data_IF_785800920528
#
_entry.id   IF_785800920528
#
_cell.length_a   1.000
_cell.length_b   1.000
_cell.length_c   1.000
_cell.angle_alpha   90.00
_cell.angle_beta   90.00
_cell.angle_gamma   90.00
#
_symmetry.space_group_name_H-M   'P 1'
#
loop_
_entity.id
_entity.type
_entity.pdbx_description
1 polymer ?
#
# COMPACT_ATOMS: atom_id res chain seq x y z
N UNK A 1 -10.05 -30.65 -1.86
CA UNK A 1 -9.76 -29.35 -1.11
C UNK A 1 -10.79 -28.76 -0.59
N UNK A 2 -10.41 -28.48 1.03
CA UNK A 2 -11.63 -27.95 2.32
C UNK A 2 -11.81 -26.50 2.49
N UNK A 3 -10.92 -25.84 1.54
CA UNK A 3 -10.95 -24.14 1.62
C UNK A 3 -11.31 -23.92 0.13
N UNK A 4 -11.46 -24.70 -0.80
CA UNK A 4 -11.71 -24.39 -2.08
C UNK A 4 -13.82 -23.73 -1.99
N UNK A 5 -14.06 -24.53 -1.53
CA UNK A 5 -15.99 -23.87 -1.26
C UNK A 5 -15.75 -22.22 -0.83
N UNK A 6 -15.12 -22.47 0.24
CA UNK A 6 -14.93 -20.58 1.08
C UNK A 6 -14.77 -19.61 -0.02
N UNK A 7 -13.15 -19.59 -1.36
CA UNK A 7 -12.92 -19.16 -2.36
C UNK A 7 -14.08 -19.29 -3.24
N UNK A 8 -14.41 -20.10 -3.61
CA UNK A 8 -16.13 -20.10 -4.84
C UNK A 8 -16.83 -19.23 -4.25
N UNK A 9 -17.42 -19.42 -3.11
CA UNK A 9 -18.30 -18.29 -1.99
C UNK A 9 -18.07 -17.01 -2.47
N UNK A 10 -16.28 -16.36 -1.94
CA UNK A 10 -16.24 -15.20 -2.51
C UNK A 10 -16.37 -14.45 -3.80
N UNK A 11 -15.75 -15.83 -4.54
CA UNK A 11 -15.79 -15.14 -6.60
C UNK A 11 -17.72 -14.97 -6.44
N UNK A 12 -18.51 -15.59 -6.36
CA UNK A 12 -19.96 -16.35 -6.68
C UNK A 12 -19.91 -14.68 -6.30
N UNK A 13 -20.19 -14.55 -5.00
CA UNK A 13 -20.78 -13.03 -4.32
C UNK A 13 -20.60 -12.15 -5.32
N UNK A 14 -18.66 -11.72 -5.50
CA UNK A 14 -18.63 -10.55 -6.71
C UNK A 14 -19.45 -10.82 -7.85
N UNK A 15 -19.17 -11.98 -8.69
CA UNK A 15 -20.14 -12.17 -9.42
C UNK A 15 -21.13 -12.07 -9.72
N UNK A 16 -22.25 -12.51 -8.81
CA UNK A 16 -23.58 -12.03 -8.60
C UNK A 16 -23.92 -10.48 -8.45
N UNK A 17 -22.90 -9.44 -7.53
CA UNK A 17 -22.91 -8.56 -7.26
C UNK A 17 -22.68 -7.67 -8.43
N UNK A 18 -22.14 -7.83 -9.47
CA UNK A 18 -21.67 -7.39 -10.93
C UNK A 18 -21.71 -8.02 -11.84
N UNK A 19 -22.43 -7.42 -13.19
CA UNK A 19 -22.77 -7.75 -14.23
C UNK A 19 -21.29 -7.50 -14.77
N UNK A 20 -20.36 -6.76 -14.83
CA UNK A 20 -18.89 -6.95 -15.34
C UNK A 20 -18.09 -8.11 -15.15
N UNK A 21 -18.42 -8.93 -13.92
CA UNK A 21 -17.33 -10.08 -13.38
C UNK A 21 -18.37 -11.44 -13.97
N UNK A 22 -17.74 -11.93 -14.68
CA UNK A 22 -18.00 -13.64 -15.25
C UNK A 22 -16.72 -14.35 -14.45
N UNK A 23 -17.59 -15.52 -13.89
CA UNK A 23 -16.41 -16.33 -13.09
C UNK A 23 -16.94 -17.94 -13.31
N UNK A 24 -15.44 -18.25 -13.87
CA UNK A 24 -15.41 -19.47 -14.26
C UNK A 24 -14.59 -20.44 -13.30
N UNK A 25 -15.19 -21.87 -13.54
CA UNK A 25 -14.95 -22.20 -12.00
C UNK A 25 -14.15 -24.07 -12.65
N UNK A 26 -12.92 -24.06 -12.16
CA UNK A 26 -12.69 -25.17 -12.99
C UNK A 26 -11.56 -26.08 -12.18
N UNK A 27 -11.75 -27.77 -12.33
CA UNK A 27 -11.05 -28.75 -11.39
C UNK A 27 -9.28 -28.41 -11.92
N UNK A 28 -8.52 -27.95 -11.52
CA UNK A 28 -7.30 -27.85 -11.73
C UNK A 28 -6.62 -29.30 -11.92
N UNK A 29 -7.19 -30.28 -11.38
CA UNK A 29 -6.92 -32.13 -11.55
C UNK A 29 -7.29 -32.24 -13.21
N UNK A 30 -8.32 -31.97 -14.07
CA UNK A 30 -8.58 -32.21 -14.75
C UNK A 30 -7.95 -31.53 -15.89
N UNK A 31 -8.08 -30.22 -15.58
CA UNK A 31 -7.51 -29.02 -16.81
C UNK A 31 -5.78 -28.98 -16.44
N UNK A 32 -5.22 -30.17 -16.51
CA UNK A 32 -4.13 -29.85 -15.82
C UNK A 32 -2.83 -28.78 -17.13
N UNK A 33 -3.15 -28.32 -17.83
CA UNK A 33 -2.39 -27.76 -19.19
C UNK A 33 -3.13 -25.95 -18.74
N UNK A 34 -3.87 -26.25 -18.30
CA UNK A 34 -4.76 -24.82 -18.10
C UNK A 34 -3.81 -24.67 -16.20
N UNK A 35 -3.89 -25.55 -15.40
CA UNK A 35 -3.19 -25.56 -14.40
C UNK A 35 -1.50 -25.28 -14.84
N UNK A 36 -1.16 -25.74 -15.98
CA UNK A 36 0.52 -25.20 -15.73
C UNK A 36 0.76 -23.92 -16.06
N UNK A 37 -0.30 -23.38 -17.48
CA UNK A 37 -0.42 -21.95 -18.24
C UNK A 37 -0.04 -21.02 -16.92
N UNK A 38 -0.76 -21.13 -15.47
CA UNK A 38 -1.19 -19.95 -14.70
C UNK A 38 0.01 -20.46 -13.65
N UNK A 39 1.03 -21.38 -13.89
CA UNK A 39 1.67 -21.75 -12.59
C UNK A 39 1.06 -22.16 -11.19
N UNK A 40 0.47 -23.05 -11.12
CA UNK A 40 -1.09 -23.30 -10.09
C UNK A 40 -0.12 -24.38 -8.99
N UNK A 41 0.40 -23.70 -7.86
CA UNK A 41 1.04 -24.74 -7.20
C UNK A 41 0.18 -24.91 -5.75
N UNK A 42 -1.08 -24.38 -5.97
CA UNK A 42 -1.92 -24.61 -4.68
C UNK A 42 -3.45 -24.29 -4.90
N UNK A 43 -4.22 -25.03 -4.21
CA UNK A 43 -5.91 -24.58 -4.48
C UNK A 43 -6.19 -24.65 -3.52
N UNK A 44 -7.16 -23.06 -3.14
CA UNK A 44 -7.64 -22.65 -4.83
C UNK A 44 -6.99 -20.92 -5.08
N UNK A 45 -6.85 -21.40 -6.31
CA UNK A 45 -6.09 -20.04 -7.10
C UNK A 45 -7.21 -19.34 -8.13
N UNK A 46 -6.94 -18.27 -7.69
CA UNK A 46 -7.92 -17.16 -8.83
C UNK A 46 -7.31 -16.35 -9.78
N UNK A 47 -7.42 -16.87 -11.03
CA UNK A 47 -7.16 -15.73 -11.85
C UNK A 47 -7.56 -14.47 -12.18
N UNK A 48 -7.49 -13.85 -12.69
CA UNK A 48 -8.52 -12.46 -13.27
C UNK A 48 -7.65 -11.97 -14.82
N UNK A 49 -8.26 -11.94 -15.31
CA UNK A 49 -7.76 -11.89 -16.66
C UNK A 49 -6.87 -11.85 -17.35
N UNK A 50 -6.10 -13.31 -16.52
CA UNK A 50 -5.14 -13.66 -17.06
C UNK A 50 -3.17 -13.03 -16.39
N UNK A 51 -4.03 -12.34 -15.77
CA UNK A 51 -2.70 -11.37 -15.20
C UNK A 51 -2.83 -11.74 -13.90
N UNK A 52 -3.92 -11.05 -12.95
CA UNK A 52 -3.68 -11.36 -11.71
C UNK A 52 -3.90 -12.39 -10.74
N UNK A 53 -3.14 -12.74 -10.54
CA UNK A 53 -3.03 -14.48 -9.71
C UNK A 53 -3.00 -14.28 -8.10
N UNK A 54 -4.35 -15.20 -7.27
CA UNK A 54 -4.16 -15.02 -5.99
C UNK A 54 -4.51 -16.37 -5.77
N UNK A 55 -3.35 -16.87 -4.65
CA UNK A 55 -3.62 -18.48 -4.15
C UNK A 55 -4.44 -17.89 -2.78
N UNK A 56 -5.17 -19.01 -2.43
CA UNK A 56 -5.96 -19.34 -1.31
C UNK A 56 -7.03 -18.18 -1.16
N UNK A 57 -7.73 -18.28 -0.04
CA UNK A 57 -9.02 -17.52 0.03
C UNK A 57 -9.10 -16.09 0.44
N UNK A 58 -9.37 -15.18 -0.47
CA UNK A 58 -9.85 -13.64 -0.54
C UNK A 58 -11.52 -13.82 0.11
N UNK A 59 -11.18 -12.92 0.71
CA UNK A 59 -13.08 -12.37 1.27
C UNK A 59 -13.75 -11.44 0.54
N UNK A 60 -14.95 -11.72 0.20
CA UNK A 60 -15.73 -10.86 -1.34
C UNK A 60 -15.08 -9.41 -1.51
N UNK A 61 -15.27 -8.84 -0.11
CA UNK A 61 -15.03 -6.93 -0.58
C UNK A 61 -13.63 -6.88 -0.79
N UNK A 62 -12.54 -7.64 -0.20
CA UNK A 62 -11.14 -7.66 -0.54
C UNK A 62 -11.05 -7.73 -2.27
N UNK A 63 -11.34 -9.04 -2.84
CA UNK A 63 -11.67 -9.50 -4.01
C UNK A 63 -12.46 -8.49 -4.76
N UNK A 64 -13.23 -7.72 -4.56
CA UNK A 64 -13.56 -6.61 -5.36
C UNK A 64 -13.29 -5.80 -5.29
N UNK A 65 -12.70 -4.33 -4.62
CA UNK A 65 -11.55 -3.55 -3.96
C UNK A 65 -10.63 -4.20 -5.26
N UNK A 66 -9.89 -5.45 -5.36
CA UNK A 66 -8.93 -5.76 -6.25
C UNK A 66 -9.30 -5.90 -7.99
N UNK A 67 -10.47 -6.00 -7.76
CA UNK A 67 -10.78 -6.00 -9.35
C UNK A 67 -10.72 -4.20 -9.44
N UNK A 68 -11.20 -3.56 -8.93
CA UNK A 68 -11.56 -2.40 -8.93
C UNK A 68 -9.96 -1.39 -9.04
N UNK A 69 -9.20 -1.87 -8.45
CA UNK A 69 -7.92 -1.24 -8.51
C UNK A 69 -6.95 -1.56 -9.33
N UNK A 70 -7.89 -2.65 -10.63
CA UNK A 70 -6.63 -3.23 -12.08
C UNK A 70 -7.70 -2.48 -12.72
N UNK A 71 -8.38 -1.10 -12.74
CA UNK A 71 -9.16 -0.49 -13.77
C UNK A 71 -7.86 0.46 -13.66
N UNK A 72 -6.73 0.91 -13.21
CA UNK A 72 -5.84 1.53 -13.21
C UNK A 72 -5.58 2.98 -12.02
N UNK A 73 -4.53 3.43 -12.30
CA UNK A 73 -3.78 4.40 -11.10
C UNK A 73 -5.05 4.94 -10.42
N UNK A 74 -5.96 6.04 -10.77
CA UNK A 74 -7.13 6.99 -10.43
C UNK A 74 -8.00 5.29 -9.90
N UNK A 75 -8.27 4.69 -10.07
CA UNK A 75 -9.21 3.45 -9.48
C UNK A 75 -8.42 3.07 -8.47
N UNK A 76 -7.58 2.54 -8.21
CA UNK A 76 -6.50 2.34 -7.41
C UNK A 76 -6.85 3.86 -5.80
N UNK A 77 -6.45 5.03 -6.72
CA UNK A 77 -6.06 6.35 -5.50
C UNK A 77 -8.06 6.44 -5.31
N UNK A 78 -8.61 6.46 -5.85
CA UNK A 78 -9.87 6.16 -5.03
C UNK A 78 -10.06 4.89 -3.94
N UNK A 79 -9.70 3.67 -4.45
CA UNK A 79 -10.09 3.35 -3.36
C UNK A 79 -9.52 3.28 -2.13
N UNK A 80 -8.10 3.78 -2.26
CA UNK A 80 -7.22 4.37 -1.20
C UNK A 80 -8.04 4.88 -0.32
N UNK A 81 -8.38 6.45 -0.73
CA UNK A 81 -8.96 7.83 -0.42
C UNK A 81 -10.31 7.06 0.27
N UNK A 82 -11.07 6.18 -0.30
CA UNK A 82 -12.80 6.11 0.15
C UNK A 82 -12.22 5.30 1.36
N UNK A 83 -11.47 3.88 1.46
CA UNK A 83 -10.84 3.30 3.01
C UNK A 83 -10.36 4.28 3.81
N UNK A 84 -9.59 5.44 3.61
CA UNK A 84 -9.02 6.33 4.60
C UNK A 84 -10.28 7.20 5.22
N UNK A 85 -11.22 7.90 4.08
CA UNK A 85 -11.73 8.38 4.74
C UNK A 85 -13.20 7.69 5.60
N UNK A 86 -13.57 6.39 4.91
CA UNK A 86 -14.14 5.47 5.77
C UNK A 86 -13.38 5.22 7.33
N UNK A 87 -12.63 5.30 7.56
CA UNK A 87 -11.81 4.49 8.88
C UNK A 87 -11.60 3.57 8.69
N UNK A 88 -11.11 2.72 7.67
CA UNK A 88 -10.78 1.64 7.41
C UNK A 88 -9.28 1.44 7.27
N UNK A 89 -8.76 1.87 8.04
CA UNK A 89 -6.91 2.31 8.37
C UNK A 89 -6.26 0.34 7.84
N UNK A 90 -6.51 -0.31 8.48
CA UNK A 90 -6.31 -1.45 8.44
C UNK A 90 -5.76 -2.01 6.91
N UNK A 91 -7.12 -1.77 6.13
CA UNK A 91 -7.11 -2.20 4.44
C UNK A 91 -6.31 -1.32 3.83
N UNK A 92 -6.03 0.16 4.41
CA UNK A 92 -4.99 1.24 3.70
C UNK A 92 -3.87 0.44 4.04
N UNK A 93 -3.39 -0.18 5.30
CA UNK A 93 -2.50 -0.71 5.56
C UNK A 93 -1.63 -1.57 4.62
N UNK A 94 -2.78 -3.11 4.46
CA UNK A 94 -2.32 -3.72 3.91
C UNK A 94 -1.88 -3.34 2.27
N UNK A 95 -2.61 -2.49 1.68
CA UNK A 95 -2.26 -1.70 0.62
C UNK A 95 -0.79 -1.66 0.08
N UNK A 96 -0.77 -0.47 1.31
CA UNK A 96 0.85 0.06 1.40
C UNK A 96 1.72 -0.93 1.42
N UNK A 97 1.29 -1.65 2.19
CA UNK A 97 2.21 -2.88 2.41
C UNK A 97 2.69 -3.78 0.95
N UNK A 98 1.77 -3.95 0.42
CA UNK A 98 1.91 -4.92 -0.93
C UNK A 98 2.12 -4.10 -2.20
N UNK A 99 2.40 -2.55 -1.91
CA UNK A 99 2.54 -1.64 -2.98
C UNK A 99 1.42 -1.37 -4.07
N UNK A 100 0.91 -1.72 -3.50
CA UNK A 100 -1.11 -1.10 -4.14
C UNK A 100 -1.29 -0.27 -3.60
N UNK A 101 -0.11 0.61 -2.67
CA UNK A 101 -1.05 1.80 -2.00
C UNK A 101 -0.14 3.12 -1.91
N UNK A 102 1.46 2.75 -3.08
CA UNK A 102 2.43 3.71 -2.68
C UNK A 102 2.19 4.75 -3.39
N UNK A 103 1.21 5.06 -4.70
CA UNK A 103 1.23 5.76 -5.20
C UNK A 103 0.18 6.79 -4.15
N UNK A 104 -1.27 6.01 -4.38
CA UNK A 104 -2.22 7.31 -3.20
C UNK A 104 -1.93 7.56 -2.20
N UNK A 105 -0.77 6.86 -1.66
CA UNK A 105 -0.32 7.36 -0.04
C UNK A 105 0.28 8.62 -0.27
N UNK A 106 1.54 8.76 -1.30
CA UNK A 106 2.20 10.17 -1.50
C UNK A 106 1.54 10.91 -2.39
N UNK A 107 0.34 10.46 -3.20
CA UNK A 107 -0.54 11.91 -3.38
C UNK A 107 -0.79 12.16 -2.69
N UNK A 108 -1.65 11.68 -1.53
CA UNK A 108 -2.47 11.77 -0.31
C UNK A 108 -1.30 12.60 0.88
N UNK A 109 -0.35 12.66 0.96
CA UNK A 109 1.00 12.76 1.47
C UNK A 109 1.18 14.06 1.31
N UNK A 110 1.32 14.45 -0.07
CA UNK A 110 1.41 16.00 -0.42
C UNK A 110 0.63 16.52 -0.69
N UNK A 111 -0.85 16.15 -0.65
CA UNK A 111 -1.96 17.36 -0.37
C UNK A 111 -2.19 17.82 1.02
N UNK A 112 -1.91 16.65 2.26
CA UNK A 112 -2.37 16.73 3.64
C UNK A 112 -2.33 17.89 4.26
N UNK A 113 -3.09 18.38 5.18
CA UNK A 113 -2.98 19.20 6.32
C UNK A 113 -2.58 18.22 7.28
N UNK A 114 -2.11 18.65 8.56
CA UNK A 114 -1.68 17.79 9.89
C UNK A 114 -2.58 16.80 10.43
N UNK A 115 -3.72 16.89 10.49
CA UNK A 115 -4.53 15.94 11.02
C UNK A 115 -4.60 14.83 9.66
N UNK A 116 -4.73 14.71 8.50
CA UNK A 116 -4.61 13.80 7.24
C UNK A 116 -3.06 13.15 7.48
N UNK A 117 -2.15 14.16 7.37
CA UNK A 117 -0.69 13.31 8.07
C UNK A 117 -1.03 12.48 9.07
N UNK A 118 -1.24 12.83 10.37
CA UNK A 118 -1.20 11.87 11.87
C UNK A 118 -1.78 10.31 11.37
N UNK A 119 -2.82 10.81 10.59
CA UNK A 119 -3.92 9.44 10.30
C UNK A 119 -2.38 8.78 9.23
N UNK A 120 -1.88 9.05 8.46
CA UNK A 120 -1.27 8.52 6.84
C UNK A 120 0.25 8.20 7.94
N UNK A 121 0.21 8.78 9.17
CA UNK A 121 1.61 7.99 9.93
C UNK A 121 1.01 6.63 10.54
N UNK A 122 -0.01 6.56 11.50
CA UNK A 122 -0.29 5.64 11.48
C UNK A 122 -0.83 4.59 10.95
N UNK A 123 -1.28 4.93 9.79
CA UNK A 123 -1.23 3.75 8.38
C UNK A 123 0.21 3.11 8.03
N UNK A 124 1.29 3.89 8.09
CA UNK A 124 2.35 3.99 7.64
C UNK A 124 2.69 2.78 8.92
N UNK A 125 2.86 2.80 10.09
CA UNK A 125 3.34 2.03 11.04
C UNK A 125 2.80 1.13 11.03
N UNK A 126 0.99 0.86 10.82
CA UNK A 126 0.25 -0.40 10.61
C UNK A 126 1.01 -1.29 9.54
N UNK A 127 1.05 -0.49 8.29
CA UNK A 127 1.93 -1.10 7.35
C UNK A 127 2.91 -2.32 7.43
N UNK A 128 4.02 -1.91 8.27
CA UNK A 128 4.80 -2.50 8.87
C UNK A 128 4.76 -3.77 9.52
N UNK A 129 3.72 -4.07 9.95
CA UNK A 129 3.23 -5.20 10.38
C UNK A 129 2.78 -6.12 9.38
N UNK A 130 2.11 -5.83 8.47
CA UNK A 130 2.16 -7.04 7.18
C UNK A 130 3.18 -7.10 6.67
N UNK A 131 4.13 -6.49 6.03
CA UNK A 131 6.05 -6.25 5.41
C UNK A 131 6.63 -4.93 5.96
N UNK A 132 7.75 -5.49 6.76
CA UNK A 132 8.93 -4.65 7.39
C UNK A 132 9.37 -4.09 6.11
N UNK A 133 9.38 -4.26 4.92
CA UNK A 133 9.90 -3.54 3.68
C UNK A 133 8.48 -2.66 3.07
N UNK A 134 7.17 -2.81 3.60
CA UNK A 134 6.72 -1.92 2.73
C UNK A 134 6.55 -0.58 2.69
N UNK A 135 7.37 0.15 3.39
CA UNK A 135 7.75 1.85 3.62
C UNK A 135 8.80 2.18 2.06
N UNK A 136 9.91 1.33 1.94
CA UNK A 136 10.83 1.48 1.42
C UNK A 136 10.57 2.28 -0.19
N UNK A 137 9.46 1.74 -0.77
CA UNK A 137 9.83 2.46 -2.03
C UNK A 137 8.95 3.93 -2.09
N UNK A 138 8.76 4.09 -0.82
CA UNK A 138 8.07 5.94 -0.23
C UNK A 138 9.76 6.64 -0.20
N UNK A 139 10.85 6.08 -0.07
CA UNK A 139 11.86 6.80 0.65
C UNK A 139 12.66 7.76 -0.50
N UNK A 140 12.67 7.55 -1.69
CA UNK A 140 13.34 8.31 -2.93
C UNK A 140 12.03 9.44 -3.74
N UNK A 141 10.80 8.76 -3.43
CA UNK A 141 9.80 10.03 -3.87
C UNK A 141 9.75 10.65 -2.98
N UNK A 142 9.54 10.62 -1.43
CA UNK A 142 10.07 11.79 -0.31
C UNK A 142 11.29 12.65 -0.03
N UNK A 143 11.96 11.85 -0.21
CA UNK A 143 13.32 12.69 -0.47
C UNK A 143 13.14 13.79 -1.76
N UNK A 144 12.54 13.20 -2.84
CA UNK A 144 13.13 14.35 -3.73
C UNK A 144 12.02 15.37 -3.55
N UNK A 145 10.68 14.64 -3.14
CA UNK A 145 9.97 16.21 -2.17
C UNK A 145 10.72 16.93 -1.61
N UNK A 146 10.99 16.97 -0.23
CA UNK A 146 11.74 17.72 0.42
C UNK A 146 13.06 18.42 0.06
N UNK A 147 13.65 18.01 -1.40
CA UNK A 147 14.47 19.36 -2.04
C UNK A 147 13.93 19.81 -3.16
N UNK A 148 12.58 20.03 -3.29
CA UNK A 148 11.84 20.49 -4.69
C UNK A 148 11.12 21.51 -3.63
N UNK A 149 10.32 22.58 -4.18
CA UNK A 149 9.24 23.69 -4.15
C UNK A 149 8.04 23.22 -3.67
N UNK A 150 7.53 22.16 -3.61
CA UNK A 150 6.41 22.08 -2.82
C UNK A 150 5.77 21.98 -1.84
N UNK A 151 4.30 21.34 -1.58
CA UNK A 151 4.22 21.96 -0.22
C UNK A 151 5.22 21.20 0.76
N UNK A 152 5.46 19.98 0.39
CA UNK A 152 6.26 19.22 1.98
C UNK A 152 7.65 19.84 2.02
N UNK A 153 8.15 20.72 0.85
CA UNK A 153 9.28 21.53 1.27
C UNK A 153 9.28 22.94 1.92
N UNK A 154 7.65 23.73 1.42
CA UNK A 154 7.61 24.69 1.60
C UNK A 154 7.41 24.79 3.20
N UNK A 155 6.11 23.65 3.84
CA UNK A 155 5.93 23.58 5.00
C UNK A 155 6.70 23.01 6.22
N UNK A 156 7.29 23.73 7.82
CA UNK A 156 8.20 23.13 8.36
C UNK A 156 7.40 21.71 9.07
N UNK A 157 5.81 22.03 9.34
CA UNK A 157 5.22 20.56 9.90
C UNK A 157 5.30 19.54 8.89
N UNK A 158 5.33 19.65 7.36
CA UNK A 158 4.96 18.53 6.73
C UNK A 158 6.62 18.25 6.57
N UNK A 159 7.56 18.85 6.16
CA UNK A 159 9.02 18.63 6.75
C UNK A 159 9.24 17.75 7.63
N UNK A 160 8.81 18.27 9.25
CA UNK A 160 9.15 16.94 10.49
C UNK A 160 8.14 15.86 10.01
N UNK A 161 7.42 16.50 9.91
CA UNK A 161 6.48 14.70 9.88
C UNK A 161 6.88 13.78 8.54
N UNK A 162 7.54 14.06 7.46
CA UNK A 162 8.46 13.66 6.58
C UNK A 162 9.63 12.90 7.27
N UNK A 163 10.13 13.26 7.88
CA UNK A 163 11.69 13.14 8.51
C UNK A 163 10.98 11.64 9.33
N UNK A 164 10.11 11.92 9.83
CA UNK A 164 9.43 11.07 11.24
C UNK A 164 9.23 9.48 10.03
N UNK A 165 8.23 10.04 8.94
CA UNK A 165 7.96 8.75 7.72
C UNK A 165 9.52 8.02 7.50
N UNK A 166 10.15 8.78 7.05
CA UNK A 166 11.65 8.71 6.32
C UNK A 166 12.36 7.33 7.26
N UNK A 167 12.13 8.01 8.98
CA UNK A 167 12.74 6.87 9.64
C UNK A 167 12.12 5.69 9.64
N UNK A 168 10.96 5.66 10.04
CA UNK A 168 9.93 4.35 9.54
C UNK A 168 10.40 3.60 8.94
N UNK A 169 10.98 4.03 7.95
CA UNK A 169 11.52 3.25 6.42
C UNK A 169 12.10 2.39 7.10
N UNK A 170 13.53 2.19 7.93
CA UNK A 170 14.30 1.22 8.20
C UNK A 170 15.24 0.96 7.06
N UNK A 171 14.98 2.25 5.77
CA UNK A 171 15.93 2.35 4.66
C UNK A 171 17.29 2.93 4.95
N UNK A 172 18.62 2.57 4.48
CA UNK A 172 19.65 3.01 4.48
C UNK A 172 19.71 4.40 3.42
N UNK A 173 18.46 4.31 2.31
CA UNK A 173 18.64 5.12 1.78
C UNK A 173 18.35 6.61 1.87
N UNK A 174 17.09 6.59 3.12
CA UNK A 174 16.83 7.63 3.69
C UNK A 174 17.87 8.34 4.77
N UNK A 175 19.12 7.67 5.00
CA UNK A 175 19.79 8.45 5.73
C UNK A 175 20.63 9.80 4.95
N UNK A 176 21.10 9.98 4.16
CA UNK A 176 21.44 11.53 3.60
C UNK A 176 20.48 12.08 3.22
N UNK A 177 19.11 12.29 3.01
CA UNK A 177 18.28 13.22 3.45
C UNK A 177 17.69 13.81 4.77
N UNK A 178 17.78 12.61 5.74
CA UNK A 178 17.83 12.98 6.96
C UNK A 178 18.85 13.52 7.52
N UNK A 179 20.16 13.47 7.44
CA UNK A 179 21.19 14.09 7.29
C UNK A 179 21.13 15.70 7.14
N UNK A 180 20.48 16.23 5.85
CA UNK A 180 20.64 17.14 5.49
C UNK A 180 19.62 17.83 6.27
N UNK A 181 18.20 17.07 7.09
CA UNK A 181 17.44 18.19 7.61
C UNK A 181 17.90 18.05 9.01
N UNK A 182 18.42 17.72 9.17
CA UNK A 182 19.63 17.72 10.81
C UNK A 182 19.66 18.97 10.47
N UNK A 183 20.21 19.79 9.25
CA UNK A 183 20.76 21.16 9.17
C UNK A 183 19.81 22.42 8.85
N UNK A 184 18.66 21.79 8.47
CA UNK A 184 17.05 22.39 8.52
C UNK A 184 17.01 23.69 9.48
N UNK A 185 16.63 24.98 8.95
CA UNK A 185 16.48 26.25 9.86
C UNK A 185 15.33 26.21 10.85
N UNK A 186 14.85 25.57 10.98
CA UNK A 186 13.49 25.24 12.11
C UNK A 186 14.58 23.94 12.65
N UNK A 187 14.25 24.31 13.78
CA UNK A 187 14.84 23.47 15.21
C UNK A 187 13.40 22.30 15.68
N UNK A 188 12.37 22.65 14.87
CA UNK A 188 11.48 21.34 14.86
C UNK A 188 11.79 20.14 13.99
N UNK A 189 12.09 20.83 12.42
CA UNK A 189 12.38 19.92 11.39
C UNK A 189 13.64 19.36 11.82
N UNK A 190 15.13 20.00 12.71
CA UNK A 190 16.15 19.73 12.55
C UNK A 190 15.98 18.49 13.92
N UNK A 191 15.45 18.45 14.80
CA UNK A 191 15.23 17.73 16.15
C UNK A 191 14.58 16.44 15.75
N UNK A 192 13.44 16.40 14.43
CA UNK A 192 12.80 15.05 14.15
C UNK A 192 13.47 14.54 13.28
N UNK A 193 14.17 14.97 12.45
CA UNK A 193 15.43 14.27 11.45
C UNK A 193 16.22 13.56 12.34
N UNK A 194 17.00 14.22 12.94
CA UNK A 194 18.14 13.24 14.38
C UNK A 194 17.51 12.53 15.04
N UNK A 195 16.05 12.21 15.34
CA UNK A 195 15.31 11.22 16.12
C UNK A 195 15.16 10.25 15.23
N UNK A 196 15.13 10.86 13.71
CA UNK A 196 14.35 9.81 12.68
C UNK A 196 15.80 8.90 12.34
N UNK A 197 17.10 9.48 12.21
CA UNK A 197 18.67 9.29 12.28
C UNK A 197 18.45 8.18 13.33
N UNK A 198 18.54 8.19 14.55
CA UNK A 198 18.66 6.99 15.56
C UNK A 198 17.51 5.98 15.75
N UNK A 199 16.57 6.33 14.98
CA UNK A 199 15.18 5.23 14.49
C UNK A 199 16.44 4.27 13.40
N UNK A 200 17.02 5.04 13.08
CA UNK A 200 17.87 3.74 11.40
C UNK A 200 18.29 3.13 11.68
N UNK A 201 19.76 3.45 13.04
CA UNK A 201 20.26 2.70 13.73
C UNK A 201 20.39 1.58 14.80
N UNK A 202 18.97 1.50 14.68
CA UNK A 202 18.59 0.65 15.61
C UNK A 202 17.95 -0.70 15.04
#
# INVERSE_FOLDING_TARGET
CAVCPHQLRSAATVALASPNVVLDVVDATQEPELAARYEVRSVPTTVVDDELIMMGVVAPGELALRLVERQGPDAAERVFRALLDAGHATQVAERLADGRGTAPFLALWAESDAGRRAVLLEVAEESLLYDPFGLVPLVAPLAAALDGDGPIASDEAHRADTAELLGKTGDDDARAPLERLVEDPSPMVAKEAARALAELDE
#
